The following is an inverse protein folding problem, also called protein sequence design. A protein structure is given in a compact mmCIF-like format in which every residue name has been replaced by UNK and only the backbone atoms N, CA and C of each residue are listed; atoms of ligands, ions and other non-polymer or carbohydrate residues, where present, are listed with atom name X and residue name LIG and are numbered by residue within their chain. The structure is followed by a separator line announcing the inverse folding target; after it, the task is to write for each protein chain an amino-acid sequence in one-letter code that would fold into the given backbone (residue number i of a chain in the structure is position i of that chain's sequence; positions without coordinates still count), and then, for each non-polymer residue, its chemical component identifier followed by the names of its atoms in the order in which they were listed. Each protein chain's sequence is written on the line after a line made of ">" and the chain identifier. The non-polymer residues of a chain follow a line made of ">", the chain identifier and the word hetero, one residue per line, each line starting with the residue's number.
data_IF_593378914395
#
_entry.id   IF_593378914395
#
_cell.length_a   1.000
_cell.length_b   1.000
_cell.length_c   1.000
_cell.angle_alpha   90.00
_cell.angle_beta   90.00
_cell.angle_gamma   90.00
#
_symmetry.space_group_name_H-M   'P 1'
#
loop_
_entity.id
_entity.type
_entity.pdbx_description
1 polymer ?
#
# COMPACT_ATOMS: atom_id res chain seq x y z
N UNK A 1 -33.90 0.92 41.36
CA UNK A 1 -33.47 2.75 41.47
C UNK A 1 -33.28 3.83 40.32
N UNK A 2 -34.44 4.38 39.88
CA UNK A 2 -35.32 5.48 38.98
C UNK A 2 -34.35 5.49 38.32
N UNK A 3 -34.80 6.03 37.07
CA UNK A 3 -34.77 6.21 35.74
C UNK A 3 -35.22 7.45 35.56
N UNK A 4 -34.38 8.37 35.16
CA UNK A 4 -34.79 9.76 34.94
C UNK A 4 -34.78 9.90 33.09
N UNK A 5 -36.07 10.18 32.84
CA UNK A 5 -36.40 10.71 31.42
C UNK A 5 -36.21 12.52 31.49
N UNK A 6 -35.76 12.78 30.66
CA UNK A 6 -35.57 14.19 30.09
C UNK A 6 -36.50 14.45 28.79
N UNK A 7 -37.34 15.21 28.61
CA UNK A 7 -38.67 15.56 27.62
C UNK A 7 -37.83 17.01 26.86
N UNK A 8 -37.75 16.60 25.98
CA UNK A 8 -37.32 18.09 24.91
C UNK A 8 -39.09 18.87 24.89
N UNK A 9 -38.83 20.21 24.40
CA UNK A 9 -39.47 21.59 24.11
C UNK A 9 -40.02 21.56 23.06
N UNK A 10 -41.46 22.03 22.75
CA UNK A 10 -41.77 22.43 21.97
C UNK A 10 -41.64 23.44 21.35
N UNK A 11 -41.78 23.56 19.59
CA UNK A 11 -41.63 25.37 19.41
C UNK A 11 -43.16 25.69 18.79
N UNK A 12 -43.71 26.76 19.32
CA UNK A 12 -44.86 27.26 19.01
C UNK A 12 -44.94 28.10 17.29
N UNK A 13 -45.68 28.42 16.71
CA UNK A 13 -45.58 29.35 15.41
C UNK A 13 -46.37 30.48 15.59
N UNK A 14 -46.18 31.52 15.38
CA UNK A 14 -47.04 32.89 14.44
C UNK A 14 -46.69 34.28 15.14
N UNK A 15 -46.05 34.96 14.66
CA UNK A 15 -46.56 36.16 14.26
C UNK A 15 -46.41 37.14 13.23
N UNK A 16 -46.92 37.61 11.82
CA UNK A 16 -46.73 38.65 11.13
C UNK A 16 -46.55 39.73 11.53
N UNK A 17 -45.70 40.70 11.16
CA UNK A 17 -45.86 42.02 10.52
C UNK A 17 -45.06 42.63 9.42
N UNK A 18 -45.87 43.55 8.58
CA UNK A 18 -45.39 44.05 7.48
C UNK A 18 -44.77 45.02 8.00
N UNK A 19 -44.61 46.22 6.58
CA UNK A 19 -42.94 46.50 6.19
C UNK A 19 -43.19 48.42 6.13
N UNK A 20 -41.94 48.43 6.68
CA UNK A 20 -41.72 49.95 6.24
C UNK A 20 -40.65 49.83 5.21
N UNK A 21 -41.16 51.00 4.40
CA UNK A 21 -40.25 51.58 3.55
C UNK A 21 -39.48 53.04 3.47
N UNK A 22 -38.50 52.79 3.33
CA UNK A 22 -37.28 53.51 3.32
C UNK A 22 -36.33 53.59 2.34
N UNK A 23 -36.60 54.40 1.39
CA UNK A 23 -35.93 55.08 0.15
C UNK A 23 -34.75 55.63 0.69
N UNK A 24 -33.48 55.14 0.14
CA UNK A 24 -32.26 56.01 0.14
C UNK A 24 -31.43 55.27 -1.65
N UNK A 25 -31.49 55.71 -2.61
CA UNK A 25 -30.49 55.69 -3.93
C UNK A 25 -29.03 55.48 -3.76
N UNK A 26 -28.31 54.47 -3.88
CA UNK A 26 -27.12 54.26 -3.82
C UNK A 26 -26.83 53.85 -5.49
N UNK A 27 -25.28 54.07 -5.90
CA UNK A 27 -25.09 53.82 -7.09
C UNK A 27 -25.67 52.38 -7.87
N UNK A 28 -24.65 52.42 -9.33
CA UNK A 28 -25.36 50.70 -10.11
C UNK A 28 -23.79 50.12 -9.87
N UNK A 29 -23.75 49.07 -8.90
CA UNK A 29 -22.78 48.28 -9.45
C UNK A 29 -23.75 47.18 -10.42
N UNK A 30 -22.84 47.38 -11.39
CA UNK A 30 -22.63 46.54 -12.31
C UNK A 30 -22.40 45.05 -11.90
N UNK A 31 -23.64 44.09 -11.86
CA UNK A 31 -23.11 42.86 -11.50
C UNK A 31 -22.84 42.41 -13.07
N UNK A 32 -21.50 41.88 -13.07
CA UNK A 32 -20.92 40.52 -14.13
C UNK A 32 -21.09 39.27 -13.48
N UNK A 33 -22.62 39.10 -14.34
CA UNK A 33 -22.64 37.79 -14.22
C UNK A 33 -21.40 37.09 -15.26
N UNK A 34 -20.43 36.45 -14.18
CA UNK A 34 -19.40 35.63 -14.74
C UNK A 34 -20.58 34.31 -14.90
N UNK A 35 -20.34 33.88 -16.13
CA UNK A 35 -21.04 32.86 -16.60
C UNK A 35 -20.17 31.48 -16.02
N UNK A 36 -20.52 31.05 -15.12
CA UNK A 36 -20.16 29.70 -14.75
C UNK A 36 -19.59 28.89 -15.85
N UNK A 37 -18.18 29.03 -16.34
CA UNK A 37 -17.84 27.84 -17.43
C UNK A 37 -17.90 26.51 -16.52
N UNK A 38 -18.59 25.65 -17.05
CA UNK A 38 -18.42 24.22 -17.22
C UNK A 38 -17.34 23.91 -17.73
N UNK A 39 -16.15 23.53 -16.46
CA UNK A 39 -14.99 23.13 -16.81
C UNK A 39 -15.47 21.60 -16.89
N UNK A 40 -15.00 20.99 -18.05
CA UNK A 40 -15.92 19.57 -17.92
C UNK A 40 -14.40 19.03 -17.56
N UNK A 41 -14.33 18.76 -16.31
CA UNK A 41 -12.82 17.92 -15.62
C UNK A 41 -13.18 16.87 -16.19
N UNK A 42 -12.28 16.67 -17.25
CA UNK A 42 -11.90 15.10 -17.92
C UNK A 42 -11.62 14.49 -17.31
N UNK A 43 -12.56 12.90 -17.03
CA UNK A 43 -12.19 12.08 -16.18
C UNK A 43 -10.64 11.53 -16.01
N UNK A 44 -9.92 12.02 -15.34
CA UNK A 44 -8.63 11.30 -15.25
C UNK A 44 -8.49 9.85 -15.33
N UNK A 45 -8.83 9.11 -16.27
CA UNK A 45 -7.94 7.44 -15.88
C UNK A 45 -7.17 6.90 -15.91
N UNK A 46 -6.03 7.86 -15.53
CA UNK A 46 -5.01 7.59 -14.73
C UNK A 46 -4.49 6.98 -13.50
N UNK A 47 -3.79 6.04 -13.32
CA UNK A 47 -3.19 5.57 -12.21
C UNK A 47 -3.56 6.28 -10.86
N UNK A 48 -3.26 7.46 -11.34
CA UNK A 48 -3.02 8.67 -10.43
C UNK A 48 -4.61 9.69 -10.55
N UNK A 49 -5.75 8.43 -11.10
CA UNK A 49 -6.61 9.94 -10.66
C UNK A 49 -7.75 10.00 -9.37
N UNK A 50 -7.23 8.59 -8.14
CA UNK A 50 -7.60 8.43 -6.87
C UNK A 50 -6.85 9.26 -5.73
N UNK A 51 -5.75 10.12 -6.40
CA UNK A 51 -4.36 10.75 -5.35
C UNK A 51 -5.28 12.06 -4.73
N UNK A 52 -5.83 13.28 -5.93
CA UNK A 52 -6.29 14.45 -5.05
C UNK A 52 -7.35 14.09 -3.86
N UNK A 53 -8.37 13.38 -3.98
CA UNK A 53 -9.37 12.85 -3.66
C UNK A 53 -8.73 12.20 -1.91
N UNK A 54 -7.90 11.38 -2.14
CA UNK A 54 -7.33 10.67 -1.11
C UNK A 54 -6.00 12.22 -0.02
N UNK A 55 -5.83 12.78 -1.06
CA UNK A 55 -4.74 13.68 -0.72
C UNK A 55 -5.75 15.25 0.45
N UNK A 56 -6.78 15.76 -0.39
CA UNK A 56 -7.94 15.80 0.15
C UNK A 56 -8.53 15.61 1.38
N UNK A 57 -9.05 14.33 1.69
CA UNK A 57 -9.15 13.39 2.68
C UNK A 57 -8.34 13.49 4.03
N UNK A 58 -7.18 13.65 3.44
CA UNK A 58 -6.08 13.79 4.59
C UNK A 58 -5.54 15.45 5.23
N UNK A 59 -6.30 16.04 4.45
CA UNK A 59 -5.91 17.62 4.39
C UNK A 59 -4.61 18.06 4.21
N UNK A 60 -3.75 17.54 3.51
CA UNK A 60 -2.46 17.41 2.81
C UNK A 60 -2.52 18.05 1.37
N UNK A 61 -1.25 18.80 1.06
CA UNK A 61 -1.10 18.72 -0.34
C UNK A 61 -0.74 17.31 -0.98
N UNK A 62 -1.16 17.57 -2.69
CA UNK A 62 -0.82 16.35 -3.23
C UNK A 62 0.28 16.96 -3.78
N UNK A 63 1.47 15.65 -3.56
CA UNK A 63 2.95 16.34 -4.30
C UNK A 63 3.13 15.95 -5.00
N UNK A 64 3.59 16.20 -6.34
CA UNK A 64 4.24 15.66 -7.89
C UNK A 64 4.40 14.13 -7.34
N UNK A 65 3.78 13.57 -8.34
CA UNK A 65 4.00 11.81 -8.36
C UNK A 65 4.10 11.60 -9.82
N UNK A 66 4.95 10.75 -10.06
CA UNK A 66 5.14 9.79 -11.46
C UNK A 66 5.32 8.41 -11.41
N UNK A 67 5.26 7.92 -12.11
CA UNK A 67 5.88 6.46 -12.44
C UNK A 67 6.92 6.57 -13.22
N UNK A 68 8.22 6.02 -12.17
CA UNK A 68 9.56 6.04 -13.09
C UNK A 68 9.57 4.02 -13.82
N UNK A 69 11.00 4.04 -14.22
CA UNK A 69 10.64 2.94 -14.21
C UNK A 69 12.74 2.62 -15.07
N UNK A 70 13.58 1.58 -14.34
CA UNK A 70 14.34 0.69 -14.85
C UNK A 70 14.72 -0.25 -15.41
N UNK A 71 15.76 -0.16 -16.31
CA UNK A 71 16.10 -1.65 -16.86
C UNK A 71 17.23 -2.07 -16.14
N UNK A 72 17.05 -2.97 -15.60
CA UNK A 72 17.72 -4.10 -14.92
C UNK A 72 18.72 -4.79 -16.05
N UNK A 73 19.85 -4.79 -15.38
CA UNK A 73 20.91 -5.86 -16.21
C UNK A 73 20.59 -6.58 -16.77
N UNK A 74 19.72 -7.59 -16.23
CA UNK A 74 19.08 -8.95 -16.90
C UNK A 74 18.16 -8.69 -18.16
N UNK A 75 17.90 -7.56 -18.74
CA UNK A 75 16.61 -6.86 -19.38
C UNK A 75 15.42 -6.66 -18.81
N UNK A 76 14.94 -6.90 -17.87
CA UNK A 76 13.50 -6.41 -17.66
C UNK A 76 13.83 -5.48 -16.48
N UNK A 77 12.28 -5.09 -16.54
CA UNK A 77 12.17 -3.72 -16.11
C UNK A 77 11.19 -3.66 -14.90
N UNK A 78 11.63 -2.79 -14.09
CA UNK A 78 11.75 -2.41 -12.44
C UNK A 78 10.87 -1.04 -12.85
N UNK A 79 9.56 -1.25 -11.84
CA UNK A 79 8.99 0.16 -11.60
C UNK A 79 8.74 0.77 -10.54
N UNK A 80 8.19 1.97 -10.33
CA UNK A 80 8.52 2.61 -9.13
C UNK A 80 7.15 3.81 -9.30
N UNK A 81 6.55 3.95 -8.18
CA UNK A 81 5.90 5.34 -7.93
C UNK A 81 6.96 6.10 -7.30
N UNK A 82 7.33 7.76 -8.20
CA UNK A 82 8.07 8.57 -7.03
C UNK A 82 7.54 9.40 -6.90
N UNK A 83 7.36 10.09 -5.30
CA UNK A 83 6.64 10.95 -4.87
C UNK A 83 7.32 11.76 -4.04
N UNK A 84 6.91 13.15 -4.36
CA UNK A 84 7.91 14.74 -3.98
C UNK A 84 8.93 14.71 -4.87
N UNK A 85 9.47 15.62 -4.87
CA UNK A 85 10.92 16.84 -5.27
C UNK A 85 11.83 16.23 -4.98
N UNK A 86 13.29 15.94 -5.36
CA UNK A 86 14.55 15.84 -4.59
C UNK A 86 14.80 14.42 -4.77
N UNK A 87 16.03 14.20 -3.59
CA UNK A 87 16.20 12.52 -3.68
C UNK A 87 15.38 11.84 -3.00
N UNK A 88 14.94 10.38 -3.24
CA UNK A 88 13.97 9.96 -2.38
C UNK A 88 15.21 9.46 -1.33
N UNK A 89 13.98 9.53 0.50
CA UNK A 89 14.50 9.38 1.58
C UNK A 89 14.42 8.42 2.05
N UNK A 90 12.99 7.62 1.81
CA UNK A 90 12.15 6.70 1.94
C UNK A 90 12.15 5.46 0.99
N UNK A 91 12.09 4.04 0.88
CA UNK A 91 11.99 3.32 -0.08
C UNK A 91 10.84 2.43 0.53
N UNK A 92 9.51 1.91 0.10
CA UNK A 92 8.62 1.42 0.16
C UNK A 92 8.13 0.11 -0.54
N UNK A 93 7.94 -1.27 -0.07
CA UNK A 93 7.90 -2.42 -0.37
C UNK A 93 6.79 -3.12 -0.41
N UNK A 94 5.83 -3.45 -1.32
CA UNK A 94 4.64 -3.94 -0.98
C UNK A 94 4.80 -5.63 -0.82
N UNK A 95 4.21 -6.09 -0.14
CA UNK A 95 3.35 -7.33 0.29
C UNK A 95 3.01 -8.13 -1.39
N UNK A 96 3.05 -9.71 -1.35
CA UNK A 96 2.43 -10.44 -2.05
C UNK A 96 1.09 -10.39 -2.89
N UNK A 97 1.03 -10.07 -4.19
CA UNK A 97 -0.35 -9.44 -5.02
C UNK A 97 -0.49 -8.20 -4.65
N UNK A 98 0.38 -7.40 -4.18
CA UNK A 98 -0.06 -6.09 -4.29
C UNK A 98 1.07 -5.25 -5.22
N UNK A 99 0.72 -4.20 -5.18
CA UNK A 99 1.72 -3.49 -6.00
C UNK A 99 1.92 -1.89 -5.59
N UNK A 100 2.40 -1.03 -6.12
CA UNK A 100 3.30 0.07 -5.19
C UNK A 100 2.26 1.05 -4.99
N UNK A 101 0.82 1.15 -5.32
CA UNK A 101 -0.22 2.12 -4.91
C UNK A 101 -0.91 1.45 -3.82
N UNK A 102 -0.53 0.74 -2.97
CA UNK A 102 -1.31 0.39 -1.64
C UNK A 102 -0.62 1.19 -0.81
N UNK A 103 0.67 1.81 -1.18
CA UNK A 103 1.49 2.34 -0.43
C UNK A 103 0.87 4.48 -0.11
N UNK A 104 0.02 4.48 -1.25
CA UNK A 104 -0.94 5.86 -1.56
C UNK A 104 -0.80 6.80 -0.49
N UNK A 105 -1.94 5.82 0.36
CA UNK A 105 -2.23 7.10 1.45
C UNK A 105 -1.22 7.06 2.46
N UNK A 106 -0.49 6.40 2.70
CA UNK A 106 0.54 6.42 3.56
C UNK A 106 1.71 7.66 3.47
N UNK A 107 2.11 7.23 1.65
CA UNK A 107 3.37 8.09 1.27
C UNK A 107 2.45 9.56 1.37
N UNK A 108 1.02 9.79 1.02
CA UNK A 108 0.88 11.09 1.07
C UNK A 108 0.75 11.84 2.45
N UNK A 109 0.39 10.65 3.53
CA UNK A 109 0.39 10.94 4.88
C UNK A 109 1.68 11.61 5.27
N UNK A 110 2.82 11.06 5.04
CA UNK A 110 4.42 10.82 5.31
C UNK A 110 5.00 12.19 4.81
N UNK A 111 4.72 12.81 3.66
CA UNK A 111 4.55 14.28 3.23
C UNK A 111 6.37 14.08 3.00
N UNK A 112 7.27 13.43 2.47
CA UNK A 112 8.44 12.96 1.98
C UNK A 112 8.66 12.89 0.48
N UNK A 113 9.87 12.86 0.08
CA UNK A 113 10.22 12.67 -0.84
C UNK A 113 10.06 10.59 -0.89
N UNK A 114 10.06 9.93 -1.65
CA UNK A 114 10.11 8.51 -1.77
C UNK A 114 9.91 7.71 -3.06
N UNK A 115 10.11 6.84 -2.68
CA UNK A 115 9.89 5.54 -3.68
C UNK A 115 8.95 4.58 -3.51
N UNK A 116 7.77 3.88 -4.17
CA UNK A 116 7.01 3.13 -3.69
C UNK A 116 7.37 1.99 -4.81
N UNK A 117 8.14 0.54 -4.60
CA UNK A 117 8.18 0.01 -5.75
C UNK A 117 7.63 -1.13 -6.16
N UNK A 118 7.19 -1.54 -7.36
CA UNK A 118 6.50 -2.62 -7.81
C UNK A 118 7.09 -3.62 -7.70
N UNK A 119 7.52 -4.67 -6.86
CA UNK A 119 8.69 -5.47 -6.64
C UNK A 119 8.37 -6.59 -8.45
N UNK A 120 9.19 -7.13 -8.60
CA UNK A 120 9.17 -8.22 -10.10
C UNK A 120 8.11 -9.33 -9.56
N UNK A 121 7.50 -9.37 -10.59
CA UNK A 121 6.16 -9.45 -10.78
C UNK A 121 4.93 -9.63 -10.43
N UNK A 122 5.59 -8.22 -9.84
CA UNK A 122 3.60 -7.12 -9.95
C UNK A 122 3.74 -6.23 -9.96
N UNK A 123 2.35 -5.46 -10.02
CA UNK A 123 2.33 -3.78 -10.21
C UNK A 123 2.18 -3.98 -12.18
N UNK A 124 3.54 -2.70 -12.66
CA UNK A 124 4.42 -2.64 -13.81
C UNK A 124 5.68 -3.03 -14.15
N UNK A 125 5.80 -3.60 -13.31
CA UNK A 125 7.61 -4.39 -13.36
C UNK A 125 7.20 -5.72 -14.28
N UNK A 126 8.39 -6.02 -14.72
CA UNK A 126 8.32 -7.52 -15.29
C UNK A 126 8.28 -8.59 -14.61
N UNK A 127 7.76 -9.59 -15.04
CA UNK A 127 7.63 -11.13 -14.71
C UNK A 127 9.06 -11.76 -14.96
N UNK A 128 9.32 -12.83 -13.91
CA UNK A 128 10.14 -13.50 -13.72
C UNK A 128 9.90 -14.86 -14.98
N UNK A 129 10.72 -15.22 -15.77
CA UNK A 129 10.55 -16.10 -16.28
C UNK A 129 10.91 -17.35 -15.66
N UNK A 130 11.66 -17.38 -14.98
CA UNK A 130 11.79 -18.52 -13.78
C UNK A 130 11.10 -18.79 -12.43
N UNK A 131 10.30 -17.79 -12.42
CA UNK A 131 8.69 -17.57 -11.45
C UNK A 131 9.27 -18.10 -10.22
N UNK A 132 11.15 -17.15 -9.82
CA UNK A 132 11.70 -17.01 -8.57
C UNK A 132 11.25 -15.75 -7.88
N UNK A 133 10.39 -15.70 -6.98
CA UNK A 133 10.04 -14.40 -6.18
C UNK A 133 10.62 -14.49 -4.73
N UNK A 134 11.60 -15.36 -4.00
CA UNK A 134 12.41 -15.42 -3.13
C UNK A 134 12.84 -14.05 -2.90
N UNK A 135 12.82 -13.65 -1.09
CA UNK A 135 12.82 -12.50 -0.83
C UNK A 135 14.04 -11.77 -0.97
N UNK A 136 14.86 -13.06 -1.38
CA UNK A 136 16.71 -12.79 -1.44
C UNK A 136 16.82 -12.06 -2.85
N UNK A 137 16.04 -12.84 -3.88
CA UNK A 137 16.18 -12.65 -5.33
C UNK A 137 15.14 -11.58 -5.68
N UNK A 138 14.28 -11.28 -4.87
CA UNK A 138 13.61 -9.46 -5.56
C UNK A 138 14.67 -8.84 -4.56
N UNK A 139 15.61 -8.86 -3.60
CA UNK A 139 16.23 -7.99 -2.94
C UNK A 139 17.01 -7.47 -4.16
N UNK A 140 17.91 -8.57 -5.18
CA UNK A 140 18.61 -7.78 -5.94
C UNK A 140 18.53 -6.85 -6.83
N UNK A 141 17.15 -7.20 -7.29
CA UNK A 141 16.34 -6.51 -8.19
C UNK A 141 16.20 -4.88 -7.58
N UNK A 142 15.93 -4.77 -5.99
CA UNK A 142 15.70 -3.51 -5.55
C UNK A 142 17.21 -2.90 -5.26
N UNK A 143 18.19 -3.52 -5.22
CA UNK A 143 19.35 -3.28 -5.19
C UNK A 143 19.71 -2.22 -6.14
N UNK A 144 19.66 -2.93 -7.50
CA UNK A 144 20.11 -2.56 -9.11
C UNK A 144 18.94 -0.69 -8.96
N UNK A 145 17.67 -0.95 -8.26
CA UNK A 145 17.16 0.22 -8.31
C UNK A 145 17.22 1.07 -7.37
N UNK A 146 17.83 0.85 -6.31
CA UNK A 146 18.45 1.87 -5.11
C UNK A 146 19.81 2.40 -5.94
N UNK A 147 20.30 1.94 -6.20
CA UNK A 147 21.95 2.01 -6.65
C UNK A 147 21.36 3.47 -7.91
N UNK A 148 20.67 3.02 -8.34
CA UNK A 148 20.05 3.80 -10.09
C UNK A 148 19.42 5.19 -9.36
N UNK A 149 18.74 5.57 -8.30
CA UNK A 149 17.43 5.69 -8.18
C UNK A 149 17.55 6.96 -6.44
N UNK A 150 18.96 6.04 -6.25
CA UNK A 150 18.97 7.10 -4.60
C UNK A 150 20.53 7.14 -4.54
N UNK A 151 20.77 8.21 -3.40
CA UNK A 151 21.39 9.22 -3.79
C UNK A 151 21.99 9.19 -2.27
N UNK A 152 21.51 8.38 -1.06
CA UNK A 152 21.72 8.58 0.46
C UNK A 152 21.11 7.15 1.02
N UNK A 153 21.52 6.54 1.83
CA UNK A 153 20.84 5.22 2.48
C UNK A 153 19.07 5.47 2.50
N UNK A 154 18.62 4.71 2.44
CA UNK A 154 17.21 4.84 2.74
C UNK A 154 16.36 4.06 4.30
N UNK A 155 15.78 5.18 4.72
CA UNK A 155 14.44 4.20 5.19
C UNK A 155 13.39 3.35 4.44
N UNK A 156 14.05 2.10 4.36
CA UNK A 156 13.53 0.90 3.99
C UNK A 156 12.05 0.49 4.44
N UNK A 157 11.00 0.74 4.32
CA UNK A 157 9.73 0.08 4.86
C UNK A 157 9.15 -1.06 4.12
N UNK A 158 9.23 -2.09 4.51
CA UNK A 158 8.58 -3.66 3.71
C UNK A 158 7.40 -4.06 4.34
N UNK A 159 6.47 -4.31 3.58
CA UNK A 159 5.47 -4.77 4.31
C UNK A 159 5.26 -6.23 3.71
N UNK A 160 4.96 -7.71 4.68
CA UNK A 160 5.04 -8.81 4.14
C UNK A 160 5.95 -9.28 3.20
N UNK A 161 5.68 -9.87 2.30
CA UNK A 161 7.16 -9.88 1.65
C UNK A 161 8.14 -9.04 1.10
N UNK A 162 7.82 -7.79 1.30
CA UNK A 162 8.67 -6.64 1.14
C UNK A 162 9.20 -6.50 1.96
N UNK A 163 8.76 -6.54 3.41
CA UNK A 163 9.75 -6.77 4.57
C UNK A 163 10.70 -7.67 4.85
N UNK A 164 10.78 -9.06 4.15
CA UNK A 164 11.60 -9.94 4.02
C UNK A 164 12.41 -9.92 2.84
N UNK A 165 12.35 -9.08 1.98
CA UNK A 165 12.59 -8.88 0.67
C UNK A 165 13.91 -7.28 1.50
N UNK A 166 13.35 -6.49 2.29
CA UNK A 166 13.80 -5.01 2.97
C UNK A 166 14.82 -6.16 3.55
N UNK A 167 14.65 -7.09 4.35
CA UNK A 167 15.38 -7.68 5.57
C UNK A 167 16.74 -8.32 4.66
N UNK A 168 16.37 -9.20 3.77
CA UNK A 168 17.76 -9.91 2.83
C UNK A 168 18.16 -8.51 2.08
N UNK A 169 17.87 -7.40 1.30
CA UNK A 169 18.84 -6.37 1.21
C UNK A 169 19.26 -5.59 2.09
N UNK A 170 18.66 -5.13 3.35
CA UNK A 170 19.24 -4.77 4.76
C UNK A 170 20.84 -5.31 4.73
N UNK A 171 21.02 -6.47 4.64
CA UNK A 171 21.81 -8.01 4.80
C UNK A 171 23.11 -7.86 4.34
N UNK A 172 22.69 -7.45 3.15
CA UNK A 172 23.87 -7.88 1.91
C UNK A 172 24.54 -6.60 1.61
N UNK A 173 23.61 -5.11 1.37
CA UNK A 173 23.69 -3.83 1.10
C UNK A 173 23.28 -2.59 2.12
N UNK A 174 24.25 -3.29 3.46
CA UNK A 174 24.09 -2.23 4.22
C UNK A 174 23.88 -1.02 4.39
N UNK A 175 24.83 -0.36 3.21
CA UNK A 175 25.21 0.97 2.85
C UNK A 175 24.16 1.82 2.08
N UNK A 176 22.79 1.00 1.72
CA UNK A 176 22.06 1.55 1.26
C UNK A 176 20.67 1.35 2.01
N UNK A 177 20.81 1.25 3.56
CA UNK A 177 19.74 1.11 4.37
C UNK A 177 20.13 2.13 6.11
N UNK A 178 19.76 2.91 6.15
CA UNK A 178 19.46 3.76 7.14
C UNK A 178 19.11 3.06 8.52
N UNK A 179 17.87 2.69 8.32
CA UNK A 179 17.08 1.81 9.09
C UNK A 179 15.62 0.93 7.90
N UNK A 180 15.29 -0.06 9.12
CA UNK A 180 14.58 -1.04 8.26
C UNK A 180 13.25 -1.09 8.73
N UNK A 181 12.63 -0.87 8.76
CA UNK A 181 11.26 -1.31 9.15
C UNK A 181 10.21 -2.51 8.29
N UNK A 182 10.11 -3.33 9.39
CA UNK A 182 9.49 -4.82 8.83
C UNK A 182 7.84 -4.57 9.11
N UNK A 183 6.84 -4.59 7.88
CA UNK A 183 5.32 -4.39 8.27
C UNK A 183 4.77 -5.86 8.79
N UNK A 184 4.56 -6.50 9.81
CA UNK A 184 3.31 -7.34 9.82
C UNK A 184 4.03 -8.62 9.22
N UNK A 185 4.95 -9.29 9.51
CA UNK A 185 5.87 -10.24 9.09
C UNK A 185 7.01 -10.23 9.92
N UNK A 186 7.17 -11.77 10.08
CA UNK A 186 8.34 -12.05 10.66
C UNK A 186 8.41 -14.19 9.85
N UNK A 187 10.59 -14.35 10.19
CA UNK A 187 10.27 -15.39 8.92
C UNK A 187 9.48 -16.48 9.97
N UNK A 188 9.27 -16.95 10.77
CA UNK A 188 8.47 -17.49 11.63
C UNK A 188 6.99 -17.59 11.52
N UNK A 189 6.62 -16.71 10.49
CA UNK A 189 4.95 -16.73 10.63
C UNK A 189 4.36 -17.64 9.47
N UNK A 190 3.73 -18.16 9.73
CA UNK A 190 2.74 -19.38 8.80
C UNK A 190 2.31 -19.18 8.16
N UNK A 191 2.56 -18.49 6.37
CA UNK A 191 1.49 -17.90 5.67
C UNK A 191 0.57 -18.93 5.14
N UNK A 192 0.43 -20.17 5.15
CA UNK A 192 0.30 -21.07 4.99
C UNK A 192 -1.54 -21.24 5.54
N UNK A 193 -1.09 -20.43 6.97
CA UNK A 193 -2.49 -20.32 7.42
C UNK A 193 -2.73 -19.07 7.35
N UNK A 194 -2.57 -18.61 6.03
CA UNK A 194 -3.70 -17.37 5.62
C UNK A 194 -4.61 -17.61 5.17
N UNK A 195 -5.80 -16.68 4.97
CA UNK A 195 -7.43 -17.37 5.04
C UNK A 195 -7.58 -17.89 3.53
N UNK A 196 -8.28 -19.17 4.16
CA UNK A 196 -9.01 -19.67 3.17
C UNK A 196 -9.21 -18.91 1.93
N UNK A 197 -10.16 -18.07 1.73
CA UNK A 197 -10.99 -17.18 1.03
C UNK A 197 -9.74 -16.25 -0.32
N UNK A 198 -8.29 -16.02 0.84
CA UNK A 198 -7.35 -15.46 0.06
C UNK A 198 -6.72 -16.33 -1.43
N UNK A 199 -6.51 -17.78 -0.31
CA UNK A 199 -5.80 -18.57 -1.60
C UNK A 199 -6.97 -18.82 -3.10
N UNK A 200 -8.36 -19.11 -2.26
CA UNK A 200 -9.55 -19.16 -3.54
C UNK A 200 -10.10 -18.37 -4.19
N UNK A 201 -9.73 -17.01 -3.91
CA UNK A 201 -9.51 -15.66 -4.82
C UNK A 201 -8.90 -15.69 -5.71
N UNK A 202 -7.17 -16.08 -5.69
CA UNK A 202 -6.08 -16.11 -6.40
C UNK A 202 -6.45 -17.24 -7.29
N UNK A 203 -7.10 -18.70 -6.69
CA UNK A 203 -7.00 -19.93 -7.51
C UNK A 203 -8.08 -19.75 -8.51
N UNK A 204 -8.65 -18.57 -8.68
CA UNK A 204 -9.76 -18.80 -9.84
C UNK A 204 -9.28 -18.57 -11.25
N UNK A 205 -9.76 -17.96 -11.93
CA UNK A 205 -9.98 -17.76 -13.39
C UNK A 205 -8.41 -16.78 -13.20
N UNK A 206 -7.70 -16.64 -14.36
CA UNK A 206 -6.72 -15.96 -14.51
C UNK A 206 -7.26 -14.14 -15.30
N UNK A 207 -8.00 -14.55 -15.95
CA UNK A 207 -8.97 -13.12 -16.48
C UNK A 207 -10.14 -13.28 -16.10
N UNK A 208 -10.64 -12.00 -17.12
CA UNK A 208 -12.06 -11.51 -16.42
C UNK A 208 -12.71 -10.98 -17.85
N UNK A 209 -14.52 -10.55 -17.52
CA UNK A 209 -14.74 -10.33 -18.83
C UNK A 209 -14.75 -8.60 -18.53
N UNK A 210 -14.68 -8.56 -17.57
CA UNK A 210 -14.83 -6.89 -16.91
C UNK A 210 -14.05 -6.52 -15.44
N UNK A 211 -13.47 -5.48 -15.04
CA UNK A 211 -13.40 -5.28 -13.87
C UNK A 211 -14.65 -5.26 -12.58
N UNK A 212 -15.72 -5.01 -13.36
CA UNK A 212 -16.84 -4.81 -12.42
C UNK A 212 -17.19 -6.43 -11.79
N UNK A 213 -16.75 -7.75 -12.71
CA UNK A 213 -16.53 -8.88 -12.14
C UNK A 213 -16.10 -9.23 -11.62
N UNK A 214 -14.77 -8.71 -11.12
CA UNK A 214 -13.49 -8.73 -10.39
C UNK A 214 -13.84 -7.97 -9.15
N UNK A 215 -14.98 -7.14 -8.95
CA UNK A 215 -15.28 -6.07 -7.68
C UNK A 215 -15.90 -7.35 -7.12
N UNK A 216 -17.17 -7.84 -7.99
CA UNK A 216 -18.38 -8.25 -7.26
C UNK A 216 -17.81 -9.50 -6.55
N UNK A 217 -16.66 -10.59 -7.65
CA UNK A 217 -15.76 -11.54 -6.77
C UNK A 217 -15.13 -11.09 -5.60
N UNK A 218 -14.55 -10.33 -5.73
CA UNK A 218 -13.80 -9.39 -4.46
C UNK A 218 -14.57 -9.37 -3.44
N UNK A 219 -15.79 -8.84 -2.79
CA UNK A 219 -16.80 -8.33 -2.93
C UNK A 219 -18.06 -9.93 -2.09
N UNK A 220 -17.89 -10.55 -2.60
CA UNK A 220 -18.91 -11.46 -2.16
C UNK A 220 -17.38 -12.56 -1.10
N UNK A 221 -16.45 -12.36 -1.16
CA UNK A 221 -15.48 -12.90 -0.22
C UNK A 221 -14.95 -12.31 0.46
N UNK A 222 -15.86 -11.52 0.80
CA UNK A 222 -14.88 -10.35 1.75
C UNK A 222 -13.74 -9.24 1.96
N UNK A 223 -13.49 -9.42 0.64
CA UNK A 223 -12.33 -8.49 0.63
C UNK A 223 -12.29 -6.90 -0.34
N UNK A 224 -11.46 -5.96 0.00
CA UNK A 224 -11.43 -4.76 -0.14
C UNK A 224 -12.16 -3.63 0.41
N UNK A 225 -12.90 -4.34 1.50
CA UNK A 225 -13.74 -3.16 2.44
C UNK A 225 -14.91 -2.67 1.68
N UNK A 226 -15.15 -1.48 1.21
CA UNK A 226 -16.35 -0.53 1.01
C UNK A 226 -16.01 -1.03 -0.75
N UNK A 227 -17.34 -1.01 -1.54
CA UNK A 227 -17.35 -0.83 -2.64
C UNK A 227 -16.12 -0.07 -3.21
N UNK A 228 -16.25 1.30 -3.18
CA UNK A 228 -15.21 2.35 -3.84
C UNK A 228 -14.04 1.97 -3.71
N UNK A 229 -13.44 1.33 -2.57
CA UNK A 229 -12.22 0.65 -2.29
C UNK A 229 -11.71 -0.67 -2.86
N UNK A 230 -12.67 -1.57 -2.83
CA UNK A 230 -12.67 -2.55 -3.90
C UNK A 230 -12.32 -2.20 -5.18
N UNK A 231 -13.25 -1.49 -5.82
CA UNK A 231 -12.86 -0.51 -7.10
C UNK A 231 -11.33 -0.16 -7.74
N UNK A 232 -11.20 0.66 -6.85
CA UNK A 232 -10.08 1.15 -6.66
C UNK A 232 -8.49 -0.20 -7.00
N UNK A 233 -9.26 -0.94 -5.71
CA UNK A 233 -7.89 -2.10 -5.88
C UNK A 233 -8.06 -2.65 -7.26
N UNK A 234 -8.95 -2.95 -7.31
CA UNK A 234 -9.42 -3.77 -8.93
C UNK A 234 -8.44 -3.03 -9.77
N UNK A 235 -8.83 -1.64 -9.60
CA UNK A 235 -8.56 -1.09 -10.65
C UNK A 235 -6.98 -0.84 -11.35
N UNK A 236 -5.86 -0.61 -10.07
CA UNK A 236 -4.61 -0.42 -9.68
C UNK A 236 -3.90 -2.03 -9.87
N UNK A 237 -4.81 -3.10 -9.77
CA UNK A 237 -4.11 -4.24 -9.53
C UNK A 237 -3.97 -5.15 -10.70
N UNK A 238 -4.71 -4.77 -12.44
CA UNK A 238 -5.10 -5.35 -13.17
C UNK A 238 -5.24 -4.53 -14.09
N UNK A 239 -4.77 -5.14 -15.43
CA UNK A 239 -5.05 -4.29 -16.95
C UNK A 239 -6.04 -5.21 -17.72
N UNK A 240 -6.10 -4.08 -18.89
CA UNK A 240 -6.92 -4.50 -19.77
C UNK A 240 -5.84 -5.65 -21.12
N UNK A 241 -6.37 -6.32 -21.27
CA UNK A 241 -5.34 -6.60 -22.32
C UNK A 241 -5.86 -6.22 -24.11
N UNK A 242 -5.33 -6.51 -24.90
CA UNK A 242 -5.43 -6.52 -26.69
C UNK A 242 -6.72 -6.94 -26.93
N UNK A 243 -7.43 -8.04 -26.24
CA UNK A 243 -8.76 -8.34 -26.78
C UNK A 243 -9.65 -8.34 -25.77
N UNK A 244 -9.33 -7.06 -25.05
CA UNK A 244 -10.67 -6.28 -24.28
C UNK A 244 -10.78 -7.10 -22.78
N UNK A 245 -9.98 -8.12 -22.54
CA UNK A 245 -10.07 -9.05 -21.18
C UNK A 245 -9.74 -8.22 -20.24
N UNK A 246 -10.18 -8.37 -19.01
CA UNK A 246 -9.27 -7.79 -17.50
C UNK A 246 -8.10 -9.29 -17.30
N UNK A 247 -6.65 -8.76 -16.79
CA UNK A 247 -6.16 -10.03 -16.15
C UNK A 247 -5.44 -8.91 -14.77
N UNK A 248 -4.73 -9.91 -14.27
CA UNK A 248 -4.23 -9.50 -12.71
C UNK A 248 -2.80 -8.98 -13.00
N UNK A 249 -2.15 -8.04 -12.54
CA UNK A 249 -1.08 -7.45 -12.98
C UNK A 249 0.27 -8.51 -12.04
N UNK A 250 -0.29 -8.89 -11.40
CA UNK A 250 0.63 -9.85 -10.42
C UNK A 250 0.64 -11.27 -10.99
N UNK A 251 1.67 -11.76 -11.00
CA UNK A 251 2.09 -13.57 -11.46
C UNK A 251 1.83 -14.63 -10.44
N UNK A 252 1.71 -14.12 -9.33
CA UNK A 252 0.78 -14.90 -8.61
C UNK A 252 -0.27 -15.83 -8.95
N UNK A 253 -1.09 -15.09 -9.52
CA UNK A 253 -2.10 -15.61 -9.82
C UNK A 253 -2.43 -16.49 -11.16
N UNK A 254 -1.40 -16.55 -12.19
CA UNK A 254 -0.75 -17.44 -12.94
C UNK A 254 -0.37 -18.87 -12.33
N UNK A 255 0.62 -18.39 -11.55
CA UNK A 255 1.14 -19.50 -11.13
C UNK A 255 -0.03 -20.23 -9.79
N UNK A 256 -0.57 -19.79 -9.27
CA UNK A 256 -1.66 -20.56 -8.41
C UNK A 256 -2.66 -21.30 -8.90
N UNK A 257 -2.90 -20.63 -10.56
CA UNK A 257 -3.64 -21.24 -11.38
C UNK A 257 -3.17 -22.54 -12.36
N UNK A 258 -1.58 -22.32 -12.05
CA UNK A 258 -0.79 -23.42 -12.96
C UNK A 258 -1.17 -24.57 -11.90
N UNK A 259 -0.47 -24.26 -10.48
CA UNK A 259 -0.26 -25.16 -9.21
C UNK A 259 -1.82 -26.13 -9.11
N UNK A 260 -2.84 -25.72 -9.24
CA UNK A 260 -4.04 -26.41 -9.11
C UNK A 260 -4.42 -27.11 -10.44
N UNK A 261 -3.78 -26.22 -11.93
CA UNK A 261 -4.20 -27.58 -12.72
C UNK A 261 -3.02 -28.94 -12.90
N UNK A 262 -2.05 -28.40 -12.64
CA UNK A 262 -1.32 -29.42 -11.66
C UNK A 262 -1.56 -30.67 -10.90
N UNK A 263 -2.61 -30.96 -10.06
CA UNK A 263 -3.24 -31.55 -9.45
C UNK A 263 -2.07 -32.53 -8.48
N UNK A 264 -0.79 -31.53 -8.08
CA UNK A 264 0.34 -32.34 -7.44
C UNK A 264 0.35 -31.56 -5.82
N UNK A 265 -0.43 -32.55 -5.03
CA UNK A 265 -0.75 -32.28 -3.17
C UNK A 265 0.51 -32.33 -2.74
N UNK A 266 1.54 -33.42 -3.10
CA UNK A 266 2.34 -33.69 -2.56
C UNK A 266 3.85 -32.26 -2.49
N UNK A 267 3.94 -31.11 -3.00
CA UNK A 267 4.71 -30.20 -2.94
C UNK A 267 4.96 -29.16 -2.20
N UNK A 268 4.42 -29.21 -0.80
CA UNK A 268 4.44 -28.30 0.14
C UNK A 268 6.05 -27.86 1.01
N UNK A 269 6.69 -28.19 0.23
CA UNK A 269 8.37 -27.95 0.78
C UNK A 269 8.79 -26.74 0.70
N UNK A 270 8.40 -25.77 -0.01
CA UNK A 270 8.83 -24.17 0.13
C UNK A 270 8.85 -23.41 1.08
N UNK A 271 8.01 -23.96 1.93
CA UNK A 271 7.80 -22.90 3.46
C UNK A 271 9.20 -22.98 4.21
N UNK A 272 9.67 -23.84 4.60
CA UNK A 272 10.56 -24.28 5.92
C UNK A 272 11.99 -23.57 5.38
N UNK A 273 12.29 -23.70 4.13
CA UNK A 273 13.56 -23.03 3.62
C UNK A 273 13.29 -21.81 3.49
N UNK A 274 12.59 -20.82 3.22
CA UNK A 274 12.49 -19.53 3.31
C UNK A 274 12.63 -19.02 4.70
N UNK A 275 11.89 -19.67 5.81
CA UNK A 275 12.00 -19.38 7.09
C UNK A 275 13.46 -18.82 7.76
N UNK A 276 14.17 -20.09 7.59
CA UNK A 276 15.45 -19.94 8.03
C UNK A 276 16.31 -19.37 7.34
N UNK A 277 16.62 -18.92 6.20
CA UNK A 277 17.10 -18.04 5.46
C UNK A 277 16.86 -16.59 6.20
N UNK A 278 15.40 -16.15 6.20
CA UNK A 278 14.98 -14.82 6.76
C UNK A 278 15.40 -14.22 7.69
N UNK A 279 15.66 -15.84 9.09
CA UNK A 279 16.01 -15.03 10.53
C UNK A 279 17.64 -14.72 10.24
N UNK A 280 18.80 -15.20 9.38
CA UNK A 280 19.99 -15.30 9.03
C UNK A 280 20.09 -13.75 8.54
N UNK A 281 19.24 -13.46 7.51
CA UNK A 281 19.12 -12.15 6.99
C UNK A 281 18.91 -11.13 7.40
N UNK A 282 18.30 -11.11 8.89
CA UNK A 282 17.34 -10.18 9.83
C UNK A 282 18.61 -10.00 11.06
N UNK A 283 19.50 -11.07 11.18
CA UNK A 283 20.36 -11.41 11.93
C UNK A 283 21.60 -10.37 11.26
N UNK A 284 21.83 -10.40 10.46
CA UNK A 284 22.95 -10.06 9.89
C UNK A 284 22.78 -8.13 9.00
N UNK A 285 21.77 -7.84 9.70
CA UNK A 285 21.39 -6.32 9.80
C UNK A 285 21.91 -5.36 10.32
N UNK A 286 22.51 -4.60 10.21
CA UNK A 286 23.08 -3.37 10.70
C UNK A 286 22.75 -2.11 10.94
N UNK A 287 21.48 -1.55 10.75
CA UNK A 287 20.79 -0.60 10.46
C UNK A 287 19.87 -1.23 11.66
N UNK A 288 19.41 0.07 12.42
CA UNK A 288 18.03 0.07 13.49
C UNK A 288 17.10 -0.77 12.52
N UNK A 289 16.34 -1.54 13.61
CA UNK A 289 15.25 -2.59 12.74
C UNK A 289 13.89 -1.95 13.84
N UNK A 290 13.04 -1.67 13.26
CA UNK A 290 11.60 -1.99 13.76
C UNK A 290 10.58 -2.75 12.95
N UNK A 291 9.82 -3.97 13.91
CA UNK A 291 9.03 -4.62 13.53
C UNK A 291 7.31 -3.65 14.03
N UNK A 292 6.58 -3.36 12.76
CA UNK A 292 5.40 -2.74 13.21
C UNK A 292 4.31 -4.19 13.06
N UNK A 293 3.95 -4.43 13.98
CA UNK A 293 2.82 -5.41 14.50
C UNK A 293 1.17 -5.16 13.86
N UNK A 294 0.39 -5.74 12.99
CA UNK A 294 -0.64 -4.88 13.56
C UNK A 294 -1.73 -6.01 14.20
N UNK A 295 -2.53 -5.43 15.47
CA UNK A 295 -3.56 -6.01 16.20
C UNK A 295 -3.92 -7.02 15.56
N UNK A 296 -4.64 -6.88 14.11
CA UNK A 296 -5.42 -8.09 13.97
C UNK A 296 -4.59 -8.45 12.44
N UNK A 297 -3.50 -8.77 12.21
CA UNK A 297 -2.09 -9.12 11.41
C UNK A 297 -1.78 -10.76 11.18
N UNK A 298 -0.74 -10.91 10.81
CA UNK A 298 -0.23 -12.54 10.64
C UNK A 298 0.87 -12.25 11.59
N UNK A 299 1.45 -11.09 12.21
CA UNK A 299 2.51 -11.41 13.38
C UNK A 299 1.81 -11.41 14.68
N UNK A 300 1.94 -13.10 15.38
CA UNK A 300 1.09 -12.71 16.91
C UNK A 300 1.52 -12.40 18.08
N UNK A 301 1.14 -12.32 19.27
CA UNK A 301 1.80 -12.09 20.30
C UNK A 301 3.47 -12.70 20.23
N UNK A 302 3.18 -14.09 20.14
CA UNK A 302 3.85 -15.02 20.42
C UNK A 302 5.67 -14.74 19.31
N UNK A 303 5.18 -14.77 17.90
CA UNK A 303 5.82 -14.17 16.82
C UNK A 303 6.31 -12.78 17.17
N UNK A 304 5.70 -11.92 18.09
CA UNK A 304 6.57 -10.60 18.29
C UNK A 304 7.78 -10.90 19.35
N UNK A 305 7.14 -11.84 20.28
CA UNK A 305 8.43 -12.30 21.23
C UNK A 305 9.75 -13.14 20.91
N UNK A 306 9.41 -13.52 20.29
CA UNK A 306 10.59 -14.62 19.40
C UNK A 306 11.41 -13.66 18.20
N UNK A 307 10.57 -12.46 17.71
CA UNK A 307 11.77 -11.19 16.87
C UNK A 307 12.54 -10.44 17.94
N UNK A 308 11.75 -10.23 19.21
CA UNK A 308 12.52 -9.62 19.82
C UNK A 308 13.35 -10.62 20.71
N UNK A 309 13.73 -11.83 21.27
CA UNK A 309 14.12 -12.37 21.64
C UNK A 309 15.49 -12.82 20.82
N UNK A 310 15.28 -12.74 19.33
CA UNK A 310 15.83 -12.95 18.43
C UNK A 310 17.41 -11.69 17.90
N UNK A 311 16.36 -10.85 18.17
CA UNK A 311 16.85 -9.30 17.93
C UNK A 311 16.80 -8.16 18.96
N UNK A 312 18.14 -8.83 19.93
CA UNK A 312 16.97 -7.40 21.18
C UNK A 312 16.88 -6.17 21.59
N UNK A 313 18.14 -5.57 20.04
CA UNK A 313 18.20 -4.04 19.86
C UNK A 313 16.79 -3.77 18.79
N UNK A 314 15.91 -4.45 18.31
CA UNK A 314 15.28 -4.13 17.51
C UNK A 314 13.94 -3.11 18.46
N UNK A 315 13.13 -2.32 17.81
CA UNK A 315 12.07 -1.90 18.59
C UNK A 315 10.54 -2.59 17.96
N UNK A 316 9.32 -3.01 18.66
CA UNK A 316 8.35 -3.18 18.22
C UNK A 316 7.24 -2.75 18.39
N UNK A 317 6.90 -1.71 17.41
CA UNK A 317 5.14 -1.20 17.50
C UNK A 317 4.39 -1.66 17.33
N UNK A 318 3.27 -1.33 18.20
CA UNK A 318 1.75 -2.08 17.48
C UNK A 318 0.80 -1.32 17.13
N UNK A 319 -0.11 -1.38 15.85
CA UNK A 319 -0.83 -0.36 15.18
C UNK A 319 -2.32 -1.19 15.26
N UNK A 320 -3.17 -0.54 15.67
CA UNK A 320 -4.39 -0.96 15.40
C UNK A 320 -4.69 -1.24 14.05
N UNK A 321 -4.59 -2.05 13.40
CA UNK A 321 -3.98 -2.47 11.86
C UNK A 321 -5.02 -4.28 11.22
N UNK A 322 -5.03 -4.51 10.41
CA UNK A 322 -5.06 -5.28 9.86
C UNK A 322 -3.67 -6.06 8.95
N UNK A 323 -3.16 -7.28 8.81
CA UNK A 323 -2.42 -7.23 7.81
C UNK A 323 -1.51 -6.20 6.40
N UNK A 324 -2.77 -5.22 5.80
CA UNK A 324 -2.27 -4.65 5.20
C UNK A 324 -2.05 -3.11 5.67
N UNK A 325 -1.14 -3.02 6.94
CA UNK A 325 -1.33 -1.58 7.78
C UNK A 325 -0.95 -0.02 6.80
N UNK A 326 -0.46 -0.39 5.77
CA UNK A 326 -0.47 0.84 5.42
C UNK A 326 -1.89 1.38 4.15
N UNK A 327 -2.87 0.28 4.15
CA UNK A 327 -4.24 0.59 4.18
C UNK A 327 -4.98 0.92 5.15
N UNK A 328 -4.76 0.07 5.99
CA UNK A 328 -5.83 -0.14 7.27
C UNK A 328 -5.62 0.90 8.49
N UNK A 329 -4.40 1.66 8.46
CA UNK A 329 -3.36 2.42 9.44
C UNK A 329 -2.99 3.35 8.93
N UNK A 330 -2.92 3.99 7.82
CA UNK A 330 -2.00 4.82 6.97
C UNK A 330 -0.96 5.47 7.56
N UNK A 331 -2.28 6.38 8.40
CA UNK A 331 -1.72 7.77 9.17
C UNK A 331 -0.59 7.48 10.37
N UNK A 332 -1.81 6.22 10.98
CA UNK A 332 -0.70 5.76 12.11
C UNK A 332 0.79 5.20 12.12
N UNK A 333 0.83 5.21 10.48
CA UNK A 333 2.28 4.33 10.35
C UNK A 333 2.87 5.41 9.89
N UNK A 334 2.60 5.91 9.16
CA UNK A 334 3.35 7.52 8.59
C UNK A 334 3.83 8.34 9.35
N UNK A 335 3.07 8.48 10.70
CA UNK A 335 3.21 9.03 11.95
C UNK A 335 3.86 8.32 12.60
N UNK A 336 4.40 6.85 12.73
CA UNK A 336 5.83 5.97 13.34
C UNK A 336 6.79 6.33 12.33
N UNK A 337 6.64 6.39 11.13
CA UNK A 337 8.02 6.36 9.77
C UNK A 337 8.65 7.91 10.38
N UNK A 338 7.44 8.83 10.77
CA UNK A 338 8.13 10.37 10.38
C UNK A 338 9.06 10.58 11.79
N UNK A 339 8.37 10.07 13.12
CA UNK A 339 9.30 10.01 14.32
C UNK A 339 10.67 9.18 14.25
N UNK A 340 10.67 8.49 13.25
CA UNK A 340 12.37 7.95 13.16
C UNK A 340 13.44 8.90 12.70
N UNK A 341 14.23 9.25 13.58
CA UNK A 341 15.15 10.38 13.15
C UNK A 341 15.71 10.53 12.15
N UNK A 342 15.57 11.15 10.81
CA UNK A 342 16.41 11.22 10.10
C UNK A 342 18.15 11.41 10.60
N UNK A 343 19.19 10.44 10.41
CA UNK A 343 20.56 10.67 11.56
C UNK A 343 21.04 11.16 10.04
N UNK A 344 21.49 12.72 10.56
CA UNK A 344 22.04 13.59 9.46
C UNK A 344 23.69 13.43 9.44
N UNK A 345 24.19 12.86 8.27
CA UNK A 345 25.43 12.51 8.67
C UNK A 345 26.33 13.54 8.97
#
# INVERSE_FOLDING_TARGET
>A
MQIAKATAPYYDKKRSKKPLILSKSLPHFRTVLTRAQNVDVAIDNSEFSYLPAQAEALGVPLPPVERIALRLSDGRTLSALRFGTGSPEVTLLHGAGLNAHTWDTTALALQRPLLAIDLAGHGDSSWREDADYAPRTLADDVVEALDAWTTQPQLLVGQSLGGLTGAALAATRPDLVSELVVVDITPGVDVSAGPAALRAFYAGPTDFASRGELVEKAMSLGFGGTRAETERGVFLNTRVRADGRVEWKHHFAHLAAQALAAHDPGDSAAPSALHETGWDDLASVTAPITLVRAARGFVSENDAVEFQRRLPDAHVAVLDATHNVQETAPVALAALLASTPARGI
#
